data_IF_444074414180
#
_entry.id   IF_444074414180
#
_cell.length_a   1.000
_cell.length_b   1.000
_cell.length_c   1.000
_cell.angle_alpha   90.00
_cell.angle_beta   90.00
_cell.angle_gamma   90.00
#
_symmetry.space_group_name_H-M   'P 1'
#
loop_
_entity.id
_entity.type
_entity.pdbx_description
1 polymer ?
#
# COMPACT_ATOMS: atom_id res chain seq x y z
N UNK A 1 -20.09 -5.25 -46.11
CA UNK A 1 -20.13 -5.11 -45.21
C UNK A 1 -19.64 -3.54 -45.15
N UNK A 2 -20.24 -2.60 -44.60
CA UNK A 2 -20.17 -0.75 -44.41
C UNK A 2 -18.93 -0.73 -43.89
N UNK A 3 -19.10 0.30 -43.85
CA UNK A 3 -17.30 1.16 -43.41
C UNK A 3 -17.36 1.13 -42.27
N UNK A 4 -18.63 1.21 -41.85
CA UNK A 4 -19.11 1.49 -40.03
C UNK A 4 -18.66 0.16 -39.40
N UNK A 5 -19.13 -1.23 -40.10
CA UNK A 5 -18.98 -2.00 -39.65
C UNK A 5 -17.67 -2.45 -39.46
N UNK A 6 -16.41 -1.96 -40.63
CA UNK A 6 -15.45 -2.69 -40.25
C UNK A 6 -14.02 -1.60 -38.89
N UNK A 7 -14.77 -0.41 -38.61
CA UNK A 7 -14.61 0.24 -37.90
C UNK A 7 -14.77 -0.18 -36.56
N UNK A 8 -16.06 -0.61 -36.14
CA UNK A 8 -16.73 -0.86 -34.68
C UNK A 8 -16.15 -2.45 -35.02
N UNK A 9 -15.67 -3.21 -35.90
CA UNK A 9 -15.11 -4.06 -35.19
C UNK A 9 -12.71 -3.64 -34.98
N UNK A 10 -12.76 -3.25 -35.79
CA UNK A 10 -11.67 -2.19 -35.35
C UNK A 10 -11.23 -2.34 -33.90
N UNK A 11 -12.29 -1.44 -33.79
CA UNK A 11 -12.33 -0.98 -31.93
C UNK A 11 -12.47 -1.83 -31.08
N UNK A 12 -13.78 -2.82 -31.55
CA UNK A 12 -13.71 -4.20 -30.68
C UNK A 12 -12.39 -4.80 -30.62
N UNK A 13 -11.46 -5.13 -31.69
CA UNK A 13 -10.49 -6.00 -31.33
C UNK A 13 -9.42 -5.16 -30.57
N UNK A 14 -9.17 -3.84 -30.93
CA UNK A 14 -8.56 -3.07 -29.51
C UNK A 14 -8.59 -3.05 -28.28
N UNK A 15 -9.97 -2.99 -28.01
CA UNK A 15 -10.67 -2.55 -26.71
C UNK A 15 -10.05 -4.20 -25.75
N UNK A 16 -10.44 -5.60 -26.76
CA UNK A 16 -9.93 -6.45 -26.37
C UNK A 16 -8.58 -6.86 -26.27
N UNK A 17 -7.48 -6.19 -26.45
CA UNK A 17 -6.30 -6.35 -27.00
C UNK A 17 -6.09 -5.68 -25.71
N UNK A 18 -6.35 -4.22 -24.96
CA UNK A 18 -5.60 -3.51 -24.00
C UNK A 18 -6.89 -4.89 -23.11
N UNK A 19 -7.66 -5.32 -22.85
CA UNK A 19 -8.27 -5.82 -21.91
C UNK A 19 -7.43 -7.39 -21.32
N UNK A 20 -7.05 -8.04 -22.35
CA UNK A 20 -6.23 -8.59 -22.22
C UNK A 20 -4.64 -8.83 -21.89
N UNK A 21 -3.82 -7.72 -22.44
CA UNK A 21 -2.61 -6.80 -22.09
C UNK A 21 -2.75 -6.50 -20.26
N UNK A 22 -4.24 -5.58 -19.83
CA UNK A 22 -4.25 -4.93 -18.45
C UNK A 22 -4.45 -6.76 -17.47
N UNK A 23 -5.14 -8.27 -18.20
CA UNK A 23 -4.77 -8.77 -17.30
C UNK A 23 -3.39 -9.83 -17.27
N UNK A 24 -2.84 -9.64 -18.33
CA UNK A 24 -1.10 -9.93 -18.54
C UNK A 24 -0.66 -8.74 -17.62
N UNK A 25 -0.59 -7.54 -17.47
CA UNK A 25 -0.01 -6.76 -17.03
C UNK A 25 -0.16 -6.85 -15.19
N UNK A 26 -1.39 -6.98 -15.20
CA UNK A 26 -1.41 -7.41 -13.36
C UNK A 26 -0.70 -8.97 -12.86
N UNK A 27 0.27 -9.51 -13.36
CA UNK A 27 0.98 -10.63 -13.44
C UNK A 27 2.46 -10.27 -13.34
N UNK A 28 2.42 -8.86 -13.48
CA UNK A 28 4.23 -8.09 -13.89
C UNK A 28 4.23 -7.38 -12.56
N UNK A 29 4.45 -8.55 -11.69
CA UNK A 29 5.10 -8.00 -10.18
C UNK A 29 6.77 -7.55 -10.57
N UNK A 30 7.10 -5.89 -10.39
CA UNK A 30 8.24 -5.62 -9.97
C UNK A 30 8.55 -5.13 -8.52
N UNK A 31 9.90 -5.20 -8.68
CA UNK A 31 10.75 -4.63 -7.76
C UNK A 31 10.72 -3.40 -7.66
N UNK A 32 10.66 -2.08 -6.94
CA UNK A 32 10.71 -0.85 -7.33
C UNK A 32 11.98 -0.39 -6.49
N UNK A 33 13.00 0.52 -6.79
CA UNK A 33 14.34 1.14 -5.81
C UNK A 33 13.97 2.33 -5.25
N UNK A 34 14.32 2.80 -4.51
CA UNK A 34 13.50 4.83 -4.11
C UNK A 34 14.86 4.52 -3.36
N UNK A 35 15.46 5.62 -3.29
CA UNK A 35 16.30 6.41 -2.31
C UNK A 35 16.04 7.80 -1.76
N UNK A 36 15.59 7.74 -0.45
CA UNK A 36 14.89 8.82 0.73
C UNK A 36 16.27 9.46 1.65
N UNK A 37 16.38 10.79 1.36
CA UNK A 37 17.66 11.18 2.35
C UNK A 37 16.65 11.57 3.57
N UNK A 38 16.82 10.81 4.47
CA UNK A 38 15.88 11.13 5.71
C UNK A 38 16.97 11.27 7.11
N UNK A 39 17.66 10.05 6.95
CA UNK A 39 18.46 9.83 8.24
C UNK A 39 19.48 10.37 8.66
N UNK A 40 19.90 10.36 10.10
CA UNK A 40 20.99 11.39 10.66
C UNK A 40 22.05 11.16 9.60
N UNK A 41 23.43 12.35 10.23
CA UNK A 41 24.66 11.99 9.48
C UNK A 41 25.18 11.10 9.88
N UNK A 42 26.04 10.16 9.51
CA UNK A 42 27.11 9.58 10.16
C UNK A 42 26.39 7.73 10.12
N UNK A 43 25.34 7.56 10.02
CA UNK A 43 24.75 6.31 9.93
C UNK A 43 25.16 5.49 8.96
N UNK A 44 24.58 4.20 8.85
CA UNK A 44 24.65 3.04 7.55
C UNK A 44 23.62 3.73 7.08
N UNK A 45 22.78 3.26 5.38
CA UNK A 45 22.04 2.99 4.78
C UNK A 45 20.96 1.89 5.44
N UNK A 46 19.40 1.92 5.92
CA UNK A 46 18.59 1.05 5.84
C UNK A 46 17.82 1.15 4.94
N UNK A 47 17.63 0.01 4.91
CA UNK A 47 16.51 -0.50 3.65
C UNK A 47 15.54 -0.93 4.16
N UNK A 48 13.86 -0.67 3.71
CA UNK A 48 12.54 -0.39 4.13
C UNK A 48 11.83 -1.25 3.02
N UNK A 49 11.36 -2.51 3.36
CA UNK A 49 10.44 -3.17 2.68
C UNK A 49 8.55 -3.37 2.87
N UNK A 50 8.58 -2.08 1.49
CA UNK A 50 7.57 -1.25 1.70
C UNK A 50 6.23 -2.24 0.82
N UNK A 51 5.28 -3.28 1.86
CA UNK A 51 4.28 -4.01 1.26
C UNK A 51 3.22 -3.54 1.23
N UNK A 52 2.07 -3.46 -0.03
CA UNK A 52 0.34 -3.09 -0.11
C UNK A 52 -0.35 -3.61 -0.26
N UNK A 53 -1.41 -3.76 -0.38
CA UNK A 53 -2.33 -3.87 -1.18
C UNK A 53 -2.19 -5.27 -1.90
N UNK A 54 -1.98 -6.27 -0.91
CA UNK A 54 -1.37 -8.11 -1.56
C UNK A 54 -3.00 -8.44 -2.30
N UNK A 55 -3.70 -8.42 -1.66
CA UNK A 55 -5.58 -8.54 -2.04
C UNK A 55 -5.27 -10.12 -2.48
N UNK A 56 -4.54 -10.90 -1.70
CA UNK A 56 -4.18 -12.44 -2.21
C UNK A 56 -5.42 -13.20 -1.68
N UNK A 57 -5.85 -14.16 -3.03
CA UNK A 57 -6.76 -14.77 -3.07
C UNK A 57 -6.08 -16.45 -2.77
N UNK A 58 -6.67 -17.36 -2.22
CA UNK A 58 -6.28 -18.75 -2.54
C UNK A 58 -6.11 -19.22 -4.17
N UNK A 59 -4.99 -19.89 -4.24
CA UNK A 59 -4.15 -20.38 -5.22
C UNK A 59 -3.85 -19.47 -6.26
N UNK A 60 -3.58 -18.09 -6.07
CA UNK A 60 -2.85 -17.15 -6.65
C UNK A 60 -1.09 -17.75 -6.67
N UNK A 61 -0.72 -18.83 -7.19
CA UNK A 61 0.57 -19.11 -6.94
C UNK A 61 1.81 -18.00 -7.79
N UNK A 62 1.56 -17.60 -8.73
CA UNK A 62 2.27 -16.24 -9.21
C UNK A 62 3.06 -15.28 -7.99
N UNK A 63 1.63 -14.66 -7.22
CA UNK A 63 1.65 -13.76 -6.73
C UNK A 63 2.00 -14.19 -5.09
N UNK A 64 2.39 -15.55 -4.98
CA UNK A 64 2.65 -16.14 -3.61
C UNK A 64 4.48 -16.42 -3.99
N UNK A 65 4.86 -16.67 -4.99
CA UNK A 65 6.21 -17.16 -5.62
C UNK A 65 6.79 -15.91 -5.35
N UNK A 66 6.16 -14.72 -6.01
CA UNK A 66 6.80 -13.57 -5.64
C UNK A 66 7.04 -13.12 -4.65
N UNK A 67 5.97 -13.09 -3.52
CA UNK A 67 6.22 -12.90 -2.04
C UNK A 67 7.55 -13.10 -1.40
N UNK A 68 7.06 -14.59 -1.57
CA UNK A 68 8.86 -15.62 -1.04
C UNK A 68 10.15 -14.97 -1.36
N UNK A 69 9.79 -14.30 -2.67
CA UNK A 69 11.14 -14.07 -3.50
C UNK A 69 11.49 -12.94 -2.51
N UNK A 70 10.92 -12.32 -2.20
CA UNK A 70 11.37 -10.50 -1.18
C UNK A 70 11.97 -11.16 -0.40
N UNK A 71 12.64 -11.89 0.38
CA UNK A 71 13.16 -12.51 2.02
C UNK A 71 14.63 -12.33 1.43
N UNK A 72 14.83 -12.39 -0.31
CA UNK A 72 15.73 -12.72 -0.40
C UNK A 72 16.50 -10.71 -1.20
N UNK A 73 15.56 -10.04 -0.99
CA UNK A 73 16.22 -8.43 -0.77
C UNK A 73 16.57 -7.58 0.51
N UNK A 74 16.88 -8.93 1.26
CA UNK A 74 17.30 -8.36 2.50
C UNK A 74 16.62 -6.88 3.48
N UNK A 75 15.52 -6.79 3.38
CA UNK A 75 15.31 -6.07 4.31
C UNK A 75 15.71 -5.64 5.76
N UNK A 76 15.87 -4.41 6.17
CA UNK A 76 16.28 -4.26 7.55
C UNK A 76 14.47 -3.75 8.36
N UNK A 77 13.82 -3.62 8.02
CA UNK A 77 12.55 -3.26 8.12
C UNK A 77 11.55 -3.52 7.05
N UNK A 78 10.62 -3.91 7.48
CA UNK A 78 9.59 -4.34 6.52
C UNK A 78 7.85 -3.38 7.21
N UNK A 79 7.78 -2.72 6.38
CA UNK A 79 6.13 -2.26 6.65
C UNK A 79 5.27 -2.64 5.32
N UNK A 80 4.05 -3.03 6.31
CA UNK A 80 2.95 -3.57 5.26
C UNK A 80 1.63 -2.27 5.90
N UNK A 81 1.08 -1.71 4.34
CA UNK A 81 -0.16 -0.64 4.77
C UNK A 81 -1.10 -1.10 4.23
N UNK A 82 -1.24 -2.63 4.34
CA UNK A 82 -2.97 -3.08 4.74
C UNK A 82 -3.40 -3.98 3.21
N UNK A 83 -4.50 -3.99 3.61
CA UNK A 83 -5.45 -4.51 2.09
C UNK A 83 -4.32 -5.86 1.90
N UNK A 84 -4.09 -6.79 2.78
CA UNK A 84 -3.29 -8.51 2.72
C UNK A 84 -4.04 -9.05 2.12
N UNK A 85 -5.76 -9.41 2.27
CA UNK A 85 -6.19 -10.40 1.73
C UNK A 85 -7.42 -10.16 1.37
N UNK A 86 -8.41 -10.62 0.29
CA UNK A 86 -9.31 -11.03 -0.03
C UNK A 86 -10.37 -12.23 0.58
N UNK A 87 -10.21 -13.17 1.55
CA UNK A 87 -10.64 -14.02 1.94
C UNK A 87 -9.83 -14.23 2.84
N UNK A 88 -10.40 -15.21 3.95
CA UNK A 88 -10.25 -15.94 5.42
C UNK A 88 -9.03 -16.98 5.03
N UNK A 89 -9.62 -17.81 3.54
CA UNK A 89 -8.27 -18.78 3.19
C UNK A 89 -7.14 -18.72 2.60
N UNK A 90 -6.99 -17.11 2.79
CA UNK A 90 -5.97 -16.94 2.32
C UNK A 90 -4.72 -16.39 3.28
N UNK A 91 -5.38 -16.39 4.65
CA UNK A 91 -4.39 -16.31 5.69
C UNK A 91 -3.23 -17.00 5.30
N UNK A 92 -3.69 -18.82 5.73
CA UNK A 92 -2.12 -19.23 5.57
C UNK A 92 -1.38 -19.57 4.55
N UNK A 93 -1.96 -19.53 3.30
CA UNK A 93 -0.74 -18.92 1.72
C UNK A 93 0.30 -17.72 2.36
N UNK A 94 -0.77 -16.83 2.72
CA UNK A 94 -0.10 -15.67 3.20
C UNK A 94 1.24 -15.64 4.32
N UNK A 95 0.52 -16.02 5.01
CA UNK A 95 1.98 -16.08 5.95
C UNK A 95 2.97 -16.98 5.86
N UNK A 96 2.61 -18.05 5.35
CA UNK A 96 3.45 -19.05 4.43
C UNK A 96 4.62 -18.20 3.69
N UNK A 97 3.90 -17.70 2.46
CA UNK A 97 4.69 -17.00 1.51
C UNK A 97 5.78 -15.31 2.24
N UNK A 98 4.95 -14.93 3.17
CA UNK A 98 5.61 -13.92 3.69
C UNK A 98 7.28 -14.57 4.58
N UNK A 99 6.85 -15.94 5.24
CA UNK A 99 8.21 -16.72 5.83
C UNK A 99 9.13 -15.86 6.73
N UNK A 100 10.47 -15.79 6.37
CA UNK A 100 11.60 -15.14 7.18
C UNK A 100 11.34 -13.48 7.10
N UNK A 101 10.55 -13.05 6.05
CA UNK A 101 10.05 -11.61 6.46
C UNK A 101 9.49 -11.45 7.42
N UNK A 102 8.71 -12.25 8.35
CA UNK A 102 8.10 -11.87 9.11
C UNK A 102 9.12 -12.29 10.76
N UNK A 103 10.34 -12.65 10.50
CA UNK A 103 11.24 -12.37 11.34
C UNK A 103 11.95 -11.17 11.76
N UNK A 104 12.36 -10.28 10.31
CA UNK A 104 12.52 -9.07 10.33
C UNK A 104 11.51 -8.37 10.90
N UNK A 105 12.27 -7.00 11.72
CA UNK A 105 11.55 -6.10 12.37
C UNK A 105 10.85 -5.19 11.38
N UNK A 106 9.21 -5.02 12.03
CA UNK A 106 8.36 -4.51 11.25
C UNK A 106 6.94 -4.32 11.44
N UNK A 107 6.24 -3.41 11.00
CA UNK A 107 5.01 -2.80 11.24
C UNK A 107 3.91 -3.21 10.15
N UNK A 108 2.40 -3.30 10.82
CA UNK A 108 1.54 -2.84 9.58
C UNK A 108 0.48 -2.22 10.17
N UNK A 109 -0.44 -1.61 9.05
CA UNK A 109 -1.88 -1.62 9.22
C UNK A 109 -2.76 -2.17 8.55
N UNK A 110 -3.98 -2.05 8.69
CA UNK A 110 -5.14 -2.64 8.18
C UNK A 110 -6.00 -1.78 7.23
N UNK A 111 -6.50 -2.62 6.12
CA UNK A 111 -6.75 -1.71 4.98
C UNK A 111 -8.91 -2.26 5.07
N UNK A 112 -9.11 -1.75 4.64
CA UNK A 112 -10.84 -2.09 4.36
C UNK A 112 -11.08 -3.15 4.25
N UNK A 113 -9.99 -4.28 2.97
CA UNK A 113 -10.26 -5.26 2.93
C UNK A 113 -9.42 -6.65 3.46
N UNK A 114 -8.78 -6.12 4.67
CA UNK A 114 -8.47 -6.93 5.76
C UNK A 114 -10.00 -6.81 7.07
N UNK A 115 -10.62 -6.09 6.86
CA UNK A 115 -12.04 -6.07 7.38
C UNK A 115 -13.16 -7.04 6.99
N UNK A 116 -13.36 -6.90 5.67
CA UNK A 116 -14.42 -7.16 4.82
C UNK A 116 -14.04 -7.75 3.50
N UNK A 117 -14.74 -8.60 3.10
CA UNK A 117 -14.75 -9.51 1.66
C UNK A 117 -15.20 -8.08 0.90
N UNK A 118 -14.30 -8.12 -0.43
CA UNK A 118 -14.36 -7.53 -1.62
C UNK A 118 -15.72 -8.02 -2.16
N UNK A 119 -16.37 -6.48 -2.48
CA UNK A 119 -17.63 -6.90 -3.02
C UNK A 119 -17.74 -6.19 -4.47
N UNK A 120 -18.27 -6.44 -5.32
CA UNK A 120 -18.45 -5.79 -6.89
C UNK A 120 -18.60 -4.74 -6.82
N UNK A 121 -18.05 -3.35 -7.47
CA UNK A 121 -18.27 -1.95 -7.42
C UNK A 121 -18.43 -1.45 -8.74
N UNK A 122 -18.84 -0.72 -9.37
CA UNK A 122 -19.39 -0.30 -10.96
C UNK A 122 -18.63 0.72 -10.82
N UNK A 123 -17.19 0.50 -11.85
CA UNK A 123 -16.05 0.97 -12.34
C UNK A 123 -16.15 2.62 -12.60
N UNK A 124 -17.75 2.76 -13.68
CA UNK A 124 -17.75 4.19 -14.14
C UNK A 124 -18.01 5.05 -12.60
N UNK A 125 -18.46 5.07 -11.46
CA UNK A 125 -18.59 5.35 -10.42
C UNK A 125 -17.57 6.25 -9.84
N UNK A 126 -16.15 5.11 -10.08
CA UNK A 126 -14.88 5.47 -9.48
C UNK A 126 -14.51 7.12 -10.48
N UNK A 127 -14.66 6.62 -11.96
CA UNK A 127 -14.38 7.66 -12.32
C UNK A 127 -14.75 9.29 -12.55
N UNK A 128 -16.65 9.18 -11.80
CA UNK A 128 -17.78 9.83 -11.61
C UNK A 128 -17.46 10.86 -10.14
N UNK A 129 -16.74 10.21 -9.51
CA UNK A 129 -16.80 10.39 -8.21
C UNK A 129 -16.23 10.47 -7.39
N UNK A 130 -14.76 10.47 -8.19
CA UNK A 130 -13.20 10.13 -7.58
C UNK A 130 -13.01 8.93 -6.29
N UNK A 131 -14.05 8.39 -5.95
CA UNK A 131 -14.35 7.59 -4.63
C UNK A 131 -14.75 6.38 -4.73
N UNK A 132 -14.48 5.36 -4.21
CA UNK A 132 -15.76 4.30 -3.52
C UNK A 132 -16.38 4.77 -2.44
N UNK A 133 -17.76 4.20 -2.65
CA UNK A 133 -18.67 4.39 -1.34
C UNK A 133 -18.17 3.08 -0.69
N UNK A 134 -18.56 2.93 0.90
CA UNK A 134 -18.88 1.59 1.81
C UNK A 134 -19.86 1.14 1.08
N UNK A 135 -19.81 -0.63 1.28
CA UNK A 135 -20.71 -0.94 1.53
C UNK A 135 -21.63 -0.74 2.61
N UNK A 136 -23.14 -1.50 2.76
CA UNK A 136 -24.35 -1.23 3.69
C UNK A 136 -24.30 -1.95 4.83
N UNK A 137 -23.53 -3.52 3.87
CA UNK A 137 -23.62 -5.20 5.19
C UNK A 137 -22.01 -5.37 4.71
N UNK A 138 -21.08 -5.50 4.58
CA UNK A 138 -20.19 -6.28 4.00
C UNK A 138 -19.84 -6.96 4.69
N UNK A 139 -19.81 -8.58 4.16
CA UNK A 139 -19.39 -9.78 4.84
C UNK A 139 -17.86 -9.68 5.69
N UNK A 140 -18.06 -10.22 6.97
CA UNK A 140 -16.53 -9.86 7.78
C UNK A 140 -15.62 -11.10 7.34
N UNK A 141 -14.43 -10.86 7.00
CA UNK A 141 -13.04 -11.42 7.17
C UNK A 141 -13.15 -11.62 8.91
N UNK A 142 -11.65 -12.75 8.76
CA UNK A 142 -11.30 -13.13 9.90
C UNK A 142 -10.02 -12.44 10.52
N UNK A 143 -10.29 -11.02 10.64
CA UNK A 143 -8.90 -9.89 11.09
C UNK A 143 -8.22 -10.41 12.23
N UNK A 144 -8.59 -10.93 13.23
CA UNK A 144 -7.98 -11.00 14.69
C UNK A 144 -7.39 -12.27 14.11
N UNK A 145 -7.68 -13.39 13.10
CA UNK A 145 -6.58 -14.24 12.87
C UNK A 145 -5.73 -13.91 12.11
N UNK A 146 -5.82 -12.67 11.34
CA UNK A 146 -4.70 -11.99 10.36
C UNK A 146 -4.15 -11.57 11.45
N UNK A 147 -4.53 -10.70 12.43
CA UNK A 147 -3.52 -9.93 13.36
C UNK A 147 -2.69 -10.75 13.74
N UNK A 148 -3.50 -11.57 14.56
CA UNK A 148 -2.60 -12.76 15.69
C UNK A 148 -1.65 -13.76 14.89
N UNK A 149 -1.73 -13.82 13.47
CA UNK A 149 -0.60 -14.88 12.59
C UNK A 149 0.69 -13.83 12.00
N UNK A 150 -0.19 -12.49 11.67
CA UNK A 150 1.22 -11.49 11.62
C UNK A 150 1.86 -11.41 12.78
N UNK A 151 1.44 -11.22 14.09
CA UNK A 151 2.32 -10.41 14.97
C UNK A 151 2.86 -11.69 15.80
N UNK A 152 2.95 -12.94 15.45
CA UNK A 152 3.16 -14.47 16.31
C UNK A 152 4.56 -14.42 16.71
N UNK A 153 5.65 -13.56 15.65
CA UNK A 153 7.06 -14.13 15.77
C UNK A 153 7.48 -12.58 17.05
N UNK A 154 6.57 -12.36 17.07
CA UNK A 154 7.02 -10.89 17.68
C UNK A 154 7.51 -9.86 17.51
N UNK A 155 8.11 -10.08 15.90
CA UNK A 155 8.94 -8.71 15.24
C UNK A 155 8.10 -7.95 15.17
N UNK A 156 6.81 -8.11 14.21
CA UNK A 156 6.05 -7.08 12.96
C UNK A 156 4.70 -6.80 14.14
N UNK A 157 4.71 -5.86 14.48
CA UNK A 157 3.99 -4.52 15.58
C UNK A 157 2.48 -4.21 14.90
N UNK A 158 1.37 -4.43 15.40
CA UNK A 158 -0.02 -3.84 15.01
C UNK A 158 0.08 -2.29 15.37
N UNK A 159 -0.27 -1.78 14.19
CA UNK A 159 0.04 -0.11 14.19
C UNK A 159 -1.57 0.43 13.74
N UNK A 160 -2.52 0.02 14.03
CA UNK A 160 -3.76 0.44 14.21
C UNK A 160 -4.01 1.38 15.23
N UNK A 161 -3.97 2.57 15.12
CA UNK A 161 -4.23 3.73 16.18
C UNK A 161 -3.16 3.28 17.19
N UNK A 162 -2.23 2.89 16.64
CA UNK A 162 -0.83 2.62 17.78
C UNK A 162 0.53 3.29 17.41
N UNK A 163 1.09 3.77 18.16
CA UNK A 163 2.70 3.78 18.21
C UNK A 163 3.15 2.81 18.97
N UNK A 164 4.76 2.84 18.74
CA UNK A 164 5.59 1.75 19.00
C UNK A 164 7.21 2.33 19.03
N UNK A 165 8.15 2.14 19.69
CA UNK A 165 9.38 1.97 19.41
C UNK A 165 10.08 1.26 18.59
N UNK A 166 10.62 1.03 17.66
CA UNK A 166 11.88 -0.40 17.32
C UNK A 166 12.72 -0.21 17.12
N UNK A 167 13.94 -1.12 17.21
CA UNK A 167 15.54 -1.09 16.76
C UNK A 167 16.03 -1.81 15.09
N UNK A 168 16.47 -1.17 14.20
CA UNK A 168 16.38 -1.44 13.59
C UNK A 168 18.04 -1.16 12.46
N UNK A 169 18.92 -1.75 11.60
CA UNK A 169 20.04 -0.99 11.58
C UNK A 169 20.71 -0.12 12.44
N UNK A 170 20.57 -0.31 13.28
CA UNK A 170 21.36 0.35 14.32
C UNK A 170 20.63 1.98 14.24
N UNK A 171 19.85 2.27 14.25
CA UNK A 171 18.48 3.43 14.42
C UNK A 171 17.25 3.07 15.69
N UNK A 172 17.06 3.88 16.47
CA UNK A 172 15.98 3.61 16.91
C UNK A 172 14.67 4.40 16.25
N UNK A 173 13.85 3.77 15.82
CA UNK A 173 12.96 3.98 15.24
C UNK A 173 11.06 4.13 15.84
N UNK A 174 10.39 5.13 15.70
CA UNK A 174 9.48 5.37 16.20
C UNK A 174 8.15 4.79 14.75
N UNK A 175 7.45 4.32 14.80
CA UNK A 175 6.60 3.48 14.31
C UNK A 175 4.90 4.32 14.34
N UNK A 176 4.42 5.09 14.17
CA UNK A 176 3.09 5.30 14.41
C UNK A 176 2.56 5.00 12.97
N UNK A 177 0.99 4.59 13.34
CA UNK A 177 -0.30 3.98 12.20
C UNK A 177 -1.17 4.49 12.75
N UNK A 178 -2.53 4.42 11.92
CA UNK A 178 -3.56 4.43 11.99
C UNK A 178 -4.33 3.72 11.04
N UNK A 179 -5.64 3.05 11.91
CA UNK A 179 -6.64 2.42 11.08
C UNK A 179 -7.34 2.76 9.87
N UNK A 180 -7.74 2.46 9.22
CA UNK A 180 -8.29 2.18 7.85
C UNK A 180 -9.35 4.07 8.14
N UNK A 181 -8.23 4.92 7.25
CA UNK A 181 -8.89 6.18 6.71
C UNK A 181 -9.82 6.05 5.48
N UNK A 182 -10.11 5.41 4.95
CA UNK A 182 -11.39 4.71 3.77
C UNK A 182 -12.80 5.03 4.27
N UNK A 183 -12.85 4.49 5.64
CA UNK A 183 -13.77 3.92 6.07
C UNK A 183 -14.36 4.39 7.49
N UNK A 184 -13.27 5.50 7.87
CA UNK A 184 -13.46 6.33 8.45
C UNK A 184 -13.11 5.81 10.14
N UNK A 185 -12.34 4.68 10.10
CA UNK A 185 -12.13 3.40 11.03
C UNK A 185 -10.85 3.97 12.15
N UNK A 186 -10.17 5.09 11.73
CA UNK A 186 -9.10 6.01 12.33
C UNK A 186 -9.38 6.67 13.46
N UNK A 187 -8.24 6.39 14.44
CA UNK A 187 -8.27 7.47 15.50
C UNK A 187 -6.95 8.33 15.82
N UNK A 188 -6.92 9.05 15.30
CA UNK A 188 -5.56 9.76 14.94
C UNK A 188 -5.24 9.71 16.67
N UNK A 189 -6.31 11.29 17.34
CA UNK A 189 -6.15 11.47 18.97
C UNK A 189 -5.14 10.30 19.55
N UNK A 190 -5.34 9.05 19.28
CA UNK A 190 -4.39 8.00 20.08
C UNK A 190 -3.33 7.85 19.95
N UNK A 191 -2.51 8.55 18.93
CA UNK A 191 -1.25 8.70 18.31
C UNK A 191 -0.95 9.89 18.23
N UNK A 192 -1.43 11.10 18.27
CA UNK A 192 -1.29 12.35 17.97
C UNK A 192 0.14 13.07 18.79
N UNK A 193 1.18 13.78 18.58
CA UNK A 193 1.77 14.44 19.50
C UNK A 193 3.22 14.24 18.35
N UNK A 194 4.30 14.93 19.23
CA UNK A 194 5.59 15.18 18.57
C UNK A 194 6.38 14.02 18.87
N UNK A 195 7.18 13.30 17.81
CA UNK A 195 7.99 12.22 18.15
C UNK A 195 8.02 11.53 19.45
N UNK A 196 8.68 10.96 20.20
CA UNK A 196 9.50 10.61 21.25
C UNK A 196 10.31 10.83 21.63
N UNK A 197 11.42 10.86 22.49
CA UNK A 197 12.59 11.35 22.43
C UNK A 197 13.45 10.53 22.24
N UNK A 198 14.62 10.65 21.85
CA UNK A 198 15.54 9.63 21.55
C UNK A 198 15.00 8.89 20.44
N UNK A 199 14.42 8.85 19.61
CA UNK A 199 14.21 8.28 18.72
C UNK A 199 15.32 8.84 17.18
N UNK A 200 15.69 8.21 16.08
CA UNK A 200 16.70 8.71 15.20
C UNK A 200 15.70 8.82 13.96
N UNK A 201 14.73 8.59 13.69
CA UNK A 201 13.25 8.71 13.06
C UNK A 201 12.20 8.06 13.45
N UNK A 202 11.09 9.07 12.55
CA UNK A 202 9.45 8.78 12.96
C UNK A 202 8.89 8.36 11.70
N UNK A 203 8.54 7.28 11.47
CA UNK A 203 7.81 7.00 10.18
C UNK A 203 6.18 6.47 10.60
N UNK A 204 5.28 7.23 9.59
CA UNK A 204 4.13 7.51 9.09
C UNK A 204 3.55 6.38 8.79
N UNK A 205 2.28 5.44 9.33
CA UNK A 205 1.75 4.29 8.05
C UNK A 205 0.47 4.49 8.39
N UNK A 206 -0.18 4.26 7.31
CA UNK A 206 -1.35 4.45 7.02
C UNK A 206 -1.97 3.57 5.70
N UNK A 207 -3.36 3.06 5.91
CA UNK A 207 -3.82 2.38 4.19
C UNK A 207 -3.71 3.47 3.27
N UNK A 208 -4.76 4.46 3.22
CA UNK A 208 -5.27 5.40 2.84
C UNK A 208 -4.81 6.57 2.74
N UNK A 209 -3.79 6.78 1.85
CA UNK A 209 -3.51 8.23 2.13
C UNK A 209 -4.49 9.69 1.89
N UNK A 210 -5.34 10.03 3.09
CA UNK A 210 -6.14 10.96 3.36
C UNK A 210 -5.73 12.18 3.73
N UNK A 211 -5.45 13.37 3.08
CA UNK A 211 -4.95 14.60 3.52
C UNK A 211 -5.08 14.88 5.50
N UNK A 212 -6.28 14.54 5.78
CA UNK A 212 -6.48 15.08 7.32
C UNK A 212 -5.79 14.27 8.37
N UNK A 213 -5.15 12.96 7.47
CA UNK A 213 -3.96 11.86 8.42
C UNK A 213 -2.57 12.19 8.01
N UNK A 214 -2.95 12.92 6.73
CA UNK A 214 -1.10 13.52 5.89
C UNK A 214 -0.79 14.44 6.78
N UNK A 215 -1.32 15.49 7.04
CA UNK A 215 -1.25 16.90 7.38
C UNK A 215 -1.02 16.42 8.91
N UNK A 216 -1.95 16.12 9.61
CA UNK A 216 -2.00 15.39 11.33
C UNK A 216 -0.44 14.93 11.52
N UNK A 217 0.22 14.07 10.77
CA UNK A 217 1.11 13.09 10.81
C UNK A 217 2.44 13.93 10.55
N UNK A 218 2.62 14.64 9.33
CA UNK A 218 3.01 16.29 9.10
C UNK A 218 3.50 16.93 10.26
N UNK A 219 2.52 17.87 10.45
CA UNK A 219 2.19 18.18 11.71
C UNK A 219 3.44 18.04 13.04
N UNK A 220 2.65 16.61 12.91
CA UNK A 220 3.62 15.97 14.36
C UNK A 220 4.88 15.66 14.26
N UNK A 221 5.48 16.07 13.22
CA UNK A 221 6.85 16.14 12.84
C UNK A 221 7.38 14.57 12.20
N UNK A 222 6.27 13.45 11.73
CA UNK A 222 7.16 12.36 11.24
C UNK A 222 7.73 12.95 9.94
N UNK A 223 8.89 12.22 9.56
CA UNK A 223 9.93 11.91 9.02
C UNK A 223 9.62 12.06 7.35
N UNK A 224 9.16 10.50 7.42
CA UNK A 224 8.34 9.73 5.98
C UNK A 224 7.21 9.07 6.42
N UNK A 225 6.19 9.60 5.30
CA UNK A 225 5.13 8.39 5.99
C UNK A 225 4.92 7.46 4.47
N UNK A 226 4.08 6.47 4.90
CA UNK A 226 4.11 5.21 4.02
C UNK A 226 2.32 4.79 3.83
N UNK A 227 2.19 4.65 2.75
CA UNK A 227 0.75 4.82 2.12
C UNK A 227 0.60 3.60 1.48
N UNK A 228 -0.73 2.96 1.09
CA UNK A 228 -1.33 2.00 -0.25
C UNK A 228 -2.39 2.80 -0.77
N UNK A 229 -3.54 1.98 -1.06
CA UNK A 229 -5.11 2.03 -0.85
C UNK A 229 -5.11 2.16 -2.62
N UNK A 230 -4.58 3.49 -3.38
CA UNK A 230 -4.88 3.66 -4.64
C UNK A 230 -4.78 3.14 -5.86
N UNK A 231 -3.71 2.12 -5.57
CA UNK A 231 -3.42 1.05 -6.93
C UNK A 231 -2.59 2.07 -7.37
N UNK A 232 -2.01 2.79 -7.39
CA UNK A 232 -1.33 3.80 -8.37
C UNK A 232 -2.30 4.16 -9.55
N UNK A 233 -3.78 4.27 -9.28
CA UNK A 233 -4.84 4.49 -10.46
C UNK A 233 -4.78 3.22 -11.12
N UNK A 234 -4.58 2.18 -10.84
CA UNK A 234 -4.62 0.82 -11.32
C UNK A 234 -4.93 0.90 -13.02
N UNK A 235 -5.36 1.80 -13.75
CA UNK A 235 -5.76 2.01 -15.08
C UNK A 235 -5.57 3.47 -15.30
N UNK A 236 -4.07 3.65 -15.67
CA UNK A 236 -3.44 4.65 -16.05
C UNK A 236 -3.48 5.10 -17.65
N UNK A 237 -3.41 6.23 -18.08
CA UNK A 237 -3.27 6.71 -19.12
C UNK A 237 -2.28 6.95 -19.92
N UNK A 238 -1.39 6.23 -20.53
CA UNK A 238 -0.02 6.54 -21.34
C UNK A 238 0.54 7.95 -21.45
N UNK A 239 1.62 8.28 -20.47
CA UNK A 239 2.20 9.92 -20.57
C UNK A 239 1.43 10.67 -19.75
N UNK A 240 -0.13 10.54 -19.31
CA UNK A 240 -0.96 11.16 -18.45
C UNK A 240 -0.54 10.80 -17.54
N UNK A 241 -0.93 9.85 -16.68
CA UNK A 241 -0.85 8.87 -15.13
C UNK A 241 -2.39 8.68 -14.33
N UNK A 242 -2.33 8.37 -13.67
CA UNK A 242 -3.78 7.69 -12.63
C UNK A 242 -4.70 9.08 -13.17
N UNK A 243 -5.92 8.13 -13.76
CA UNK A 243 -7.09 8.85 -13.68
C UNK A 243 -8.04 9.08 -11.93
N UNK A 244 -7.17 8.39 -11.25
CA UNK A 244 -8.00 8.23 -9.59
C UNK A 244 -7.14 8.04 -9.20
N UNK A 245 -7.56 8.28 -7.80
CA UNK A 245 -6.28 7.81 -6.70
C UNK A 245 -7.70 6.99 -5.57
N UNK A 246 -8.92 7.19 -5.48
CA UNK A 246 -9.51 6.69 -4.61
C UNK A 246 -9.55 7.76 -3.17
N UNK A 247 -9.16 8.95 -3.04
CA UNK A 247 -9.09 10.01 -1.61
C UNK A 247 -9.08 10.72 -2.61
N UNK A 248 -8.48 11.58 -1.34
CA UNK A 248 -8.86 12.98 -1.75
C UNK A 248 -7.10 14.01 -2.27
N UNK A 249 -6.41 12.95 -2.78
CA UNK A 249 -5.12 13.42 -3.12
C UNK A 249 -5.31 13.94 -4.81
N UNK A 250 -4.47 14.58 -5.26
CA UNK A 250 -4.65 14.51 -6.87
C UNK A 250 -3.85 13.55 -7.19
N UNK A 251 -3.91 13.04 -8.83
CA UNK A 251 -3.77 12.13 -9.25
C UNK A 251 -2.67 11.79 -9.67
N UNK A 252 -1.65 12.89 -10.00
CA UNK A 252 0.23 12.56 -10.19
C UNK A 252 0.72 12.58 -8.71
N UNK A 253 0.16 12.39 -7.91
CA UNK A 253 0.48 11.89 -6.53
C UNK A 253 0.23 10.64 -6.57
N UNK A 254 -0.66 9.72 -6.88
CA UNK A 254 -1.17 8.55 -7.01
C UNK A 254 -0.17 7.58 -6.58
N UNK A 255 1.04 7.77 -6.88
CA UNK A 255 2.02 6.22 -6.26
C UNK A 255 2.94 7.52 -6.55
N UNK A 256 4.60 6.43 -5.63
CA UNK A 256 5.43 6.88 -5.73
C UNK A 256 6.25 8.12 -4.76
N UNK A 257 7.83 8.59 -4.49
CA UNK A 257 8.14 9.30 -3.55
C UNK A 257 8.00 10.54 -3.79
N UNK A 258 6.91 11.47 -2.84
CA UNK A 258 6.54 12.80 -2.72
C UNK A 258 6.66 13.57 -1.85
N UNK A 259 7.13 15.01 -1.37
CA UNK A 259 7.02 15.40 -0.41
C UNK A 259 5.94 15.72 0.32
N UNK A 260 5.09 15.60 1.50
CA UNK A 260 4.24 16.36 1.79
C UNK A 260 4.19 17.22 2.89
N UNK A 261 3.58 18.93 2.73
CA UNK A 261 4.00 20.50 3.29
C UNK A 261 2.68 20.45 3.66
N UNK A 262 2.73 20.89 5.31
CA UNK A 262 1.86 21.71 5.75
C UNK A 262 2.20 23.09 6.46
N UNK A 263 1.84 23.90 6.84
CA UNK A 263 2.34 25.30 7.47
C UNK A 263 3.65 25.55 8.32
N UNK A 264 5.03 25.17 7.06
CA UNK A 264 6.24 24.67 7.36
C UNK A 264 6.95 23.58 7.86
N UNK A 265 5.43 22.30 7.90
CA UNK A 265 6.35 21.13 8.30
C UNK A 265 6.22 20.43 7.36
N UNK A 266 7.56 19.66 6.96
CA UNK A 266 7.45 18.65 5.46
C UNK A 266 8.13 17.12 6.46
N UNK A 267 7.13 16.35 5.54
CA UNK A 267 7.41 14.57 5.49
C UNK A 267 7.36 14.38 4.35
N UNK A 268 8.32 13.14 3.75
CA UNK A 268 8.48 12.52 2.58
C UNK A 268 7.68 11.33 2.81
N UNK A 269 6.51 11.31 1.54
CA UNK A 269 5.35 10.46 1.18
C UNK A 269 5.72 9.37 0.00
N UNK A 270 5.53 8.15 0.95
CA UNK A 270 5.79 7.21 -0.70
C UNK A 270 4.66 6.05 -0.27
N UNK A 271 3.90 6.53 -1.46
CA UNK A 271 2.57 6.15 -1.71
C UNK A 271 3.06 4.48 -2.62
N UNK A 272 2.39 3.42 -2.24
CA UNK A 272 2.39 2.30 -2.91
C UNK A 272 1.82 1.90 -4.30
N UNK A 273 1.88 1.10 -5.60
CA UNK A 273 0.94 1.21 -6.26
C UNK A 273 -0.07 -0.07 -5.98
N UNK A 274 1.00 -0.91 -5.07
CA UNK A 274 0.41 -2.21 -4.65
C UNK A 274 0.91 -3.20 -5.64
N UNK A 275 0.33 -4.39 -4.55
CA UNK A 275 0.95 -6.13 -5.17
C UNK A 275 -0.45 -6.77 -6.32
N UNK A 276 -1.65 -6.49 -5.55
CA UNK A 276 -2.56 -7.04 -5.99
C UNK A 276 -3.95 -5.96 -6.65
N UNK A 277 -4.90 -6.65 -7.17
CA UNK A 277 -6.30 -5.59 -7.76
C UNK A 277 -6.82 -6.39 -6.97
N UNK A 278 -8.39 -5.82 -6.60
CA UNK A 278 -9.87 -6.13 -6.43
C UNK A 278 -9.96 -7.70 -7.27
N UNK A 279 -10.25 -8.42 -6.86
CA UNK A 279 -10.86 -9.84 -7.74
C UNK A 279 -11.89 -9.43 -8.09
N UNK A 280 -12.63 -8.20 -8.39
CA UNK A 280 -13.60 -8.05 -9.62
C UNK A 280 -13.15 -6.98 -10.48
N UNK A 281 -11.67 -6.74 -10.37
CA UNK A 281 -11.23 -5.77 -11.30
C UNK A 281 -9.47 -6.14 -11.57
N UNK A 282 -9.48 -7.60 -11.98
CA UNK A 282 -8.42 -8.03 -11.84
C UNK A 282 -7.58 -7.64 -12.76
N UNK A 283 -7.00 -6.09 -13.52
CA UNK A 283 -6.53 -5.81 -14.44
C UNK A 283 -5.69 -4.91 -14.09
N UNK A 284 -4.88 -4.63 -14.45
CA UNK A 284 -3.95 -3.14 -14.36
C UNK A 284 -2.98 -2.63 -15.93
N UNK A 285 -3.73 -1.05 -16.03
CA UNK A 285 -2.92 -0.99 -17.61
C UNK A 285 -1.90 0.40 -17.26
N UNK A 286 -1.10 0.33 -17.96
CA UNK A 286 0.18 1.47 -17.55
C UNK A 286 0.42 1.72 -16.16
N UNK A 287 0.24 0.42 -15.23
CA UNK A 287 0.82 0.40 -13.62
C UNK A 287 0.58 -0.56 -13.20
N UNK A 288 1.50 -1.58 -13.63
CA UNK A 288 2.19 -2.80 -13.22
C UNK A 288 2.02 -3.00 -12.07
N UNK A 289 2.14 -3.99 -11.14
CA UNK A 289 2.03 -4.30 -9.47
C UNK A 289 3.23 -4.20 -9.07
N UNK A 290 3.15 -3.75 -7.42
CA UNK A 290 4.66 -3.44 -7.26
C UNK A 290 4.75 -4.02 -5.71
N UNK A 291 6.18 -3.45 -5.45
CA UNK A 291 6.60 -3.59 -4.06
C UNK A 291 7.92 -2.67 -4.44
N UNK A 292 7.98 -2.08 -3.10
CA UNK A 292 9.19 -0.95 -3.03
C UNK A 292 10.18 -0.89 -2.00
N UNK A 293 11.44 -1.37 -2.38
CA UNK A 293 12.32 -0.64 -1.50
C UNK A 293 13.21 0.48 -1.92
N UNK A 294 13.19 1.29 -0.41
CA UNK A 294 13.08 2.30 0.12
C UNK A 294 14.61 2.39 0.70
N UNK A 295 15.54 2.74 0.35
CA UNK A 295 17.11 2.95 0.67
C UNK A 295 16.64 4.46 1.57
N UNK A 296 17.03 4.64 2.76
CA UNK A 296 17.16 5.65 3.42
C UNK A 296 18.56 5.87 3.73
N UNK A 297 18.97 6.90 3.04
CA UNK A 297 20.18 7.54 3.47
C UNK A 297 20.50 8.40 4.04
N UNK A 298 21.48 9.46 4.64
CA UNK A 298 21.67 10.92 5.44
C UNK A 298 21.33 11.65 4.63
N UNK A 299 20.72 12.90 5.26
CA UNK A 299 19.97 13.95 4.88
C UNK A 299 21.12 14.87 4.26
#
# INVERSE_FOLDING_TARGET
MTKAFKVAKGLAAVAAGCFAWGLAEATRFRVRRVTVPVLPAGGPEMRILHLSDIHLLPGQQLKLSFLRALADLEPDLVISTGDNIASDTAIPPLISALGRLLEVPGGFVFGSNDYHKPEFKNPLRYVARGRSEPSKSPERLATDQLRAELTRSGAWHDLNDRRTIIDAAGYRIELRGTDDAHHDLDHYPAVVGPASDGVDLSLGVTHAPYRRILDAMTTDGVDLILAGHTHGGQVCVPGHGALTTNCDLPTDRAKGLSEHRVEGHHAWLHISAGIGTSPFAPYRFACPPEVTILTLVAR
#
